data_IF_275527512817
#
_entry.id   IF_275527512817
#
_cell.length_a   1.000
_cell.length_b   1.000
_cell.length_c   1.000
_cell.angle_alpha   90.00
_cell.angle_beta   90.00
_cell.angle_gamma   90.00
#
_symmetry.space_group_name_H-M   'P 1'
#
loop_
_entity.id
_entity.type
_entity.pdbx_description
1 polymer ?
#
# COMPACT_ATOMS: atom_id res chain seq x y z
N UNK A 1 17.85 40.47 36.08
CA UNK A 1 16.84 39.77 35.29
C UNK A 1 16.42 39.74 33.73
N UNK A 2 18.01 39.64 33.20
CA UNK A 2 18.42 39.05 31.78
C UNK A 2 18.50 36.84 31.63
N UNK A 3 18.75 36.08 32.86
CA UNK A 3 18.89 35.35 33.04
C UNK A 3 17.91 33.91 32.50
N UNK A 4 16.79 34.63 32.73
CA UNK A 4 15.51 33.97 33.10
C UNK A 4 15.03 34.09 31.53
N UNK A 5 14.85 35.04 30.74
CA UNK A 5 14.71 35.29 29.62
C UNK A 5 14.80 34.01 28.39
N UNK A 6 16.10 33.62 28.27
CA UNK A 6 17.03 32.76 27.18
C UNK A 6 16.43 31.45 27.70
N UNK A 7 15.94 30.91 28.45
CA UNK A 7 15.06 29.62 29.71
C UNK A 7 14.34 29.50 28.76
N UNK A 8 13.16 30.22 28.75
CA UNK A 8 11.77 30.27 28.63
C UNK A 8 11.89 30.37 26.78
N UNK A 9 12.53 31.04 26.23
CA UNK A 9 12.71 31.04 24.67
C UNK A 9 13.26 29.25 24.35
N UNK A 10 13.86 29.14 25.02
CA UNK A 10 14.44 27.55 24.86
C UNK A 10 13.59 26.50 24.67
N UNK A 11 12.56 26.52 25.83
CA UNK A 11 11.35 25.81 25.98
C UNK A 11 9.72 25.81 24.92
N UNK A 12 10.53 27.43 24.52
CA UNK A 12 9.19 27.56 23.50
C UNK A 12 9.19 26.72 22.10
N UNK A 13 10.85 26.75 21.97
CA UNK A 13 11.35 26.17 20.36
C UNK A 13 11.09 24.41 20.43
N UNK A 14 10.97 24.23 21.94
CA UNK A 14 11.23 22.86 22.10
C UNK A 14 9.97 22.35 21.63
N UNK A 15 8.75 22.69 21.71
CA UNK A 15 7.26 22.10 21.96
C UNK A 15 7.18 22.15 20.82
N UNK A 16 7.69 22.94 19.60
CA UNK A 16 7.27 23.16 18.30
C UNK A 16 7.51 21.96 17.29
N UNK A 17 8.59 20.98 17.57
CA UNK A 17 9.05 20.20 17.18
C UNK A 17 8.17 18.95 16.73
N UNK A 18 7.26 18.55 17.82
CA UNK A 18 6.10 17.47 17.30
C UNK A 18 4.82 17.36 16.49
N UNK A 19 5.51 17.58 15.13
CA UNK A 19 4.10 17.45 13.96
C UNK A 19 4.60 16.23 13.73
N UNK A 20 3.95 15.16 14.57
CA UNK A 20 4.02 13.61 13.99
C UNK A 20 2.82 13.39 12.90
N UNK A 21 3.82 13.46 11.84
CA UNK A 21 2.67 13.46 10.67
C UNK A 21 2.11 12.20 10.92
N UNK A 22 0.93 12.20 11.34
CA UNK A 22 -0.03 11.10 12.07
C UNK A 22 -0.46 10.06 10.45
N UNK A 23 0.20 9.77 9.99
CA UNK A 23 -0.04 8.82 8.64
C UNK A 23 -1.26 7.87 8.93
N UNK A 24 -2.58 8.13 8.68
CA UNK A 24 -3.12 7.08 9.06
C UNK A 24 -3.28 5.81 7.81
N UNK A 25 -2.49 5.30 8.50
CA UNK A 25 -2.75 3.43 7.90
C UNK A 25 -3.70 2.58 8.89
N UNK A 26 -4.18 1.95 7.86
CA UNK A 26 -5.59 0.90 8.85
C UNK A 26 -4.40 -0.24 9.17
N UNK A 27 -5.23 -0.29 10.58
CA UNK A 27 -4.44 -1.77 11.22
C UNK A 27 -4.20 -2.65 9.97
N UNK A 28 -3.24 -3.77 9.78
CA UNK A 28 -3.76 -5.13 9.13
C UNK A 28 -5.15 -5.90 9.35
N UNK A 29 -5.68 -6.47 8.29
CA UNK A 29 -6.98 -7.40 8.89
C UNK A 29 -5.95 -8.62 8.51
N UNK A 30 -5.72 -9.42 9.48
CA UNK A 30 -5.07 -10.26 9.33
C UNK A 30 -6.40 -11.75 8.99
N UNK A 31 -7.46 -11.21 8.63
CA UNK A 31 -9.11 -12.42 9.40
C UNK A 31 -8.77 -12.86 7.57
N UNK A 32 -8.23 -12.31 6.29
CA UNK A 32 -9.01 -12.21 5.06
C UNK A 32 -7.74 -14.15 4.49
N UNK A 33 -8.47 -15.23 3.98
CA UNK A 33 -7.93 -16.02 3.89
C UNK A 33 -7.19 -15.80 2.32
N UNK A 34 -5.90 -15.77 2.67
CA UNK A 34 -5.17 -15.30 0.98
C UNK A 34 -4.56 -16.35 0.54
N UNK A 35 -3.81 -16.73 -0.76
CA UNK A 35 -3.35 -17.70 -1.20
C UNK A 35 -2.68 -16.48 -2.07
N UNK A 36 -0.70 -17.50 -1.87
CA UNK A 36 0.69 -16.89 -2.00
C UNK A 36 0.70 -17.55 -3.45
N UNK A 37 1.00 -16.40 -4.55
CA UNK A 37 1.12 -16.44 -5.98
C UNK A 37 1.61 -15.85 -6.65
N UNK A 38 2.09 -16.21 -7.50
CA UNK A 38 2.95 -15.23 -8.73
C UNK A 38 1.77 -13.86 -9.12
N UNK A 39 2.35 -13.27 -9.24
CA UNK A 39 1.95 -11.81 -10.20
C UNK A 39 1.82 -12.34 -11.60
N UNK A 40 2.34 -13.25 -12.34
CA UNK A 40 2.49 -13.89 -13.45
C UNK A 40 1.20 -14.73 -13.95
N UNK A 41 1.00 -15.41 -12.92
CA UNK A 41 0.14 -16.54 -12.64
C UNK A 41 -1.30 -15.69 -12.34
N UNK A 42 -1.18 -14.87 -11.67
CA UNK A 42 -2.87 -14.08 -11.46
C UNK A 42 -3.50 -13.36 -12.84
N UNK A 43 -2.23 -12.92 -13.57
CA UNK A 43 -2.47 -12.44 -15.05
C UNK A 43 -3.08 -13.30 -15.75
N UNK A 44 -2.29 -14.29 -15.60
CA UNK A 44 -2.47 -15.20 -16.52
C UNK A 44 -4.04 -16.15 -16.11
N UNK A 45 -4.63 -16.22 -15.21
CA UNK A 45 -5.48 -17.03 -14.63
C UNK A 45 -6.21 -16.02 -14.44
N UNK A 46 -6.59 -14.52 -14.55
CA UNK A 46 -7.31 -13.57 -13.51
C UNK A 46 -9.22 -14.04 -13.53
N UNK A 47 -9.50 -14.82 -14.50
CA UNK A 47 -10.98 -15.38 -14.29
C UNK A 47 -11.04 -16.29 -12.78
N UNK A 48 -10.31 -16.97 -12.45
CA UNK A 48 -10.01 -17.71 -11.42
C UNK A 48 -9.72 -17.33 -10.23
N UNK A 49 -8.74 -16.10 -10.23
CA UNK A 49 -8.80 -15.53 -8.86
C UNK A 49 -10.15 -14.32 -8.72
N UNK A 50 -10.96 -14.18 -9.15
CA UNK A 50 -12.22 -12.88 -9.21
C UNK A 50 -12.24 -13.15 -7.78
N UNK A 51 -12.28 -12.30 -7.10
CA UNK A 51 -13.06 -12.19 -5.66
C UNK A 51 -12.16 -13.18 -4.94
N UNK A 52 -11.30 -13.92 -4.81
CA UNK A 52 -9.99 -14.40 -4.15
C UNK A 52 -8.99 -13.21 -3.08
N UNK A 53 -8.57 -13.93 -1.98
CA UNK A 53 -7.91 -13.47 -1.42
C UNK A 53 -6.74 -14.03 -2.14
N UNK A 54 -5.32 -13.36 -2.23
CA UNK A 54 -4.18 -13.13 -2.95
C UNK A 54 -3.44 -12.52 -1.56
N UNK A 55 -1.89 -13.10 -1.69
CA UNK A 55 -0.68 -12.84 -1.67
C UNK A 55 0.02 -12.32 -2.46
N UNK A 56 0.73 -11.42 -3.03
CA UNK A 56 1.56 -11.04 -3.72
C UNK A 56 2.88 -10.40 -3.32
N UNK A 57 4.11 -10.58 -4.04
CA UNK A 57 5.30 -10.02 -4.19
C UNK A 57 5.98 -9.21 -4.89
N UNK A 58 5.77 -8.13 -4.42
CA UNK A 58 6.38 -7.76 -5.95
C UNK A 58 7.70 -6.26 -5.66
N UNK A 59 8.09 -5.95 -6.60
CA UNK A 59 8.20 -4.22 -6.49
C UNK A 59 7.22 -2.60 -6.95
N UNK A 60 7.43 -1.98 -6.14
CA UNK A 60 6.19 -1.02 -6.37
C UNK A 60 6.66 0.15 -7.39
N UNK A 61 6.21 0.25 -8.47
CA UNK A 61 6.13 1.54 -9.39
C UNK A 61 4.71 2.06 -9.90
N UNK A 62 5.20 3.08 -10.11
CA UNK A 62 3.77 4.81 -10.36
C UNK A 62 3.32 4.88 -9.32
N UNK A 63 3.90 4.71 -8.46
CA UNK A 63 3.41 4.81 -7.19
C UNK A 63 2.22 6.72 -6.78
N UNK A 64 1.10 6.49 -6.72
CA UNK A 64 0.45 7.94 -6.36
C UNK A 64 -0.57 7.90 -5.39
N UNK A 65 -0.26 8.79 -4.40
CA UNK A 65 -1.49 9.41 -3.15
C UNK A 65 -2.31 10.36 -3.66
N UNK A 66 -3.71 9.69 -3.67
CA UNK A 66 -4.93 10.86 -4.47
C UNK A 66 -6.20 10.96 -3.37
N UNK A 67 -6.72 11.93 -3.59
CA UNK A 67 -8.22 12.18 -2.50
C UNK A 67 -9.33 12.62 -3.60
N UNK A 68 -9.84 11.47 -3.53
CA UNK A 68 -11.48 11.50 -4.08
C UNK A 68 -12.30 11.88 -3.37
N UNK A 69 -12.91 12.90 -3.92
CA UNK A 69 -14.60 13.44 -3.23
C UNK A 69 -15.85 12.31 -3.36
N UNK A 70 -15.96 11.43 -2.15
CA UNK A 70 -17.21 10.61 -2.30
C UNK A 70 -18.34 11.16 -2.16
N UNK A 71 -19.49 11.38 -3.30
CA UNK A 71 -20.57 11.79 -2.71
C UNK A 71 -21.17 11.24 -1.74
N UNK A 72 -20.90 9.78 -1.16
CA UNK A 72 -21.68 9.14 -0.29
C UNK A 72 -21.02 9.07 0.89
N UNK A 73 -20.27 9.99 1.55
CA UNK A 73 -19.30 10.52 2.70
C UNK A 73 -19.69 11.69 3.44
N UNK A 74 -20.88 12.16 2.81
CA UNK A 74 -21.29 13.51 3.27
C UNK A 74 -20.17 14.84 3.00
N UNK A 75 -19.42 14.13 1.45
CA UNK A 75 -18.48 14.97 1.07
C UNK A 75 -17.07 15.27 1.87
N UNK A 76 -16.97 14.02 2.80
CA UNK A 76 -15.38 14.04 3.25
C UNK A 76 -14.81 13.39 2.47
N UNK A 77 -13.21 13.91 1.76
CA UNK A 77 -12.49 13.51 1.03
C UNK A 77 -11.79 12.06 1.66
N UNK A 78 -11.52 11.67 0.85
CA UNK A 78 -11.18 9.40 1.15
C UNK A 78 -9.66 10.28 0.48
N UNK A 79 -8.59 10.04 1.40
CA UNK A 79 -7.14 9.55 0.54
C UNK A 79 -7.26 7.62 0.31
N UNK A 80 -6.50 7.74 -0.98
CA UNK A 80 -6.27 6.43 -1.40
C UNK A 80 -4.80 6.26 -1.92
N UNK A 81 -4.01 5.38 -1.93
CA UNK A 81 -2.67 4.97 -2.40
C UNK A 81 -2.85 4.06 -3.82
N UNK A 82 -2.50 4.24 -5.01
CA UNK A 82 -2.40 3.71 -5.69
C UNK A 82 -1.17 3.23 -6.24
N UNK A 83 -0.27 2.27 -6.81
CA UNK A 83 0.12 1.39 -7.63
C UNK A 83 0.29 0.66 -8.28
N UNK A 84 1.56 0.15 -9.36
CA UNK A 84 2.32 -1.17 -9.99
C UNK A 84 2.58 -1.75 -8.88
N UNK A 85 2.60 -3.01 -8.68
CA UNK A 85 2.97 -4.47 -7.78
C UNK A 85 4.12 -5.15 -9.22
N UNK A 86 4.86 -5.09 -9.09
CA UNK A 86 5.67 -5.86 -10.68
C UNK A 86 6.42 -6.57 -10.05
N UNK A 87 6.75 -7.64 -10.61
CA UNK A 87 7.58 -8.81 -11.00
C UNK A 87 9.05 -8.48 -11.51
N UNK A 88 10.15 -9.92 -11.20
CA UNK A 88 10.99 -9.73 -12.38
C UNK A 88 11.15 -9.60 -13.46
N UNK A 89 10.01 -9.63 -14.28
CA UNK A 89 10.28 -10.06 -15.59
C UNK A 89 8.72 -8.71 -15.91
N UNK A 90 8.53 -7.65 -15.60
CA UNK A 90 8.32 -6.66 -15.35
C UNK A 90 6.93 -6.50 -15.69
N UNK A 91 6.06 -8.03 -15.32
CA UNK A 91 4.85 -8.03 -15.00
C UNK A 91 4.13 -7.37 -14.39
N UNK A 92 2.89 -6.71 -14.48
CA UNK A 92 2.91 -5.80 -13.45
C UNK A 92 1.14 -6.11 -13.06
N UNK A 93 0.81 -5.71 -11.68
CA UNK A 93 -0.93 -5.76 -11.28
C UNK A 93 -1.01 -4.51 -10.64
N UNK A 94 -2.12 -3.64 -10.98
CA UNK A 94 -2.36 -2.25 -10.21
C UNK A 94 -3.11 -2.95 -8.53
N UNK A 95 -2.71 -2.14 -8.12
CA UNK A 95 -3.11 -2.35 -6.74
C UNK A 95 -3.81 -1.12 -6.18
N UNK A 96 -4.95 -1.45 -5.29
CA UNK A 96 -5.70 0.31 -4.82
C UNK A 96 -5.11 -0.26 -2.95
N UNK A 97 -4.99 0.96 -2.24
CA UNK A 97 -4.54 0.40 -0.94
C UNK A 97 -5.86 2.27 0.06
N UNK A 98 -6.65 1.35 0.58
CA UNK A 98 -6.98 2.59 1.51
C UNK A 98 -6.38 3.46 2.37
N UNK A 99 -6.44 4.96 2.60
CA UNK A 99 -5.06 5.97 2.58
C UNK A 99 -4.14 6.36 2.27
N UNK A 100 -3.20 7.01 3.29
CA UNK A 100 -1.57 6.75 2.64
C UNK A 100 -0.66 5.63 2.85
N UNK A 101 -0.42 4.84 2.39
CA UNK A 101 0.28 3.98 2.77
C UNK A 101 2.20 3.90 2.69
N UNK A 102 2.18 3.97 3.59
CA UNK A 102 3.86 4.52 4.22
C UNK A 102 5.10 3.66 3.15
N UNK A 103 4.54 3.81 2.18
CA UNK A 103 5.62 2.80 0.97
C UNK A 103 6.13 3.73 0.12
N UNK A 104 7.68 3.98 -0.72
CA UNK A 104 8.24 4.19 -1.43
C UNK A 104 8.38 3.68 -2.94
N UNK A 105 8.50 4.39 -3.89
CA UNK A 105 9.11 3.84 -5.13
C UNK A 105 9.86 3.00 -5.04
N UNK A 106 10.49 2.00 -5.88
CA UNK A 106 10.87 0.92 -5.80
C UNK A 106 10.93 -0.22 -4.52
N UNK A 107 10.55 -0.04 -3.07
CA UNK A 107 10.49 -1.00 -2.43
C UNK A 107 9.99 -2.27 -2.67
N UNK A 108 10.33 -3.16 -2.54
CA UNK A 108 9.48 -4.82 -2.58
C UNK A 108 8.34 -5.11 -1.24
N UNK A 109 7.63 -5.06 -1.98
CA UNK A 109 6.43 -5.25 -0.31
C UNK A 109 5.63 -6.51 -1.13
N UNK A 110 5.28 -6.99 0.27
CA UNK A 110 4.13 -8.10 0.03
C UNK A 110 2.51 -7.08 0.24
N UNK A 111 2.09 -7.80 -0.76
CA UNK A 111 0.10 -7.24 -0.72
C UNK A 111 -0.32 -7.86 -0.56
N UNK A 112 -1.27 -8.14 0.51
CA UNK A 112 -2.58 -8.84 1.01
C UNK A 112 -3.68 -8.30 0.40
N UNK A 113 -4.76 -9.17 -0.54
CA UNK A 113 -5.69 -8.64 -0.65
C UNK A 113 -7.01 -9.16 -1.32
N UNK A 114 -8.33 -8.47 -1.84
CA UNK A 114 -8.87 -9.09 -2.69
C UNK A 114 -8.78 -8.75 -4.01
N UNK A 115 -8.27 -9.73 -5.32
CA UNK A 115 -8.50 -9.15 -6.56
C UNK A 115 -9.77 -9.16 -7.07
N UNK A 116 -10.04 -8.25 -7.63
CA UNK A 116 -11.37 -7.35 -8.03
C UNK A 116 -10.81 -7.18 -9.61
N UNK A 117 -12.27 -7.97 -10.22
CA UNK A 117 -12.22 -7.58 -11.78
C UNK A 117 -12.48 -5.85 -12.17
N UNK A 118 -13.79 -5.60 -11.66
CA UNK A 118 -14.33 -4.41 -11.54
C UNK A 118 -14.13 -3.92 -10.08
N UNK A 119 -13.94 -2.67 -9.70
CA UNK A 119 -13.76 -1.87 -8.67
C UNK A 119 -14.16 -0.55 -8.69
N UNK A 120 -15.13 -0.18 -7.16
CA UNK A 120 -14.92 1.29 -8.17
C UNK A 120 -15.43 2.06 -6.13
N UNK A 121 -14.06 2.05 -5.42
CA UNK A 121 -14.38 2.60 -4.09
C UNK A 121 -14.94 4.22 -4.04
N UNK A 122 -14.37 5.08 -4.75
CA UNK A 122 -14.38 6.40 -4.36
C UNK A 122 -14.66 6.82 -6.07
N UNK A 123 -15.67 6.48 -6.81
CA UNK A 123 -16.08 6.97 -7.64
C UNK A 123 -15.14 6.37 -8.69
N UNK A 124 -14.02 6.58 -8.98
CA UNK A 124 -13.27 5.90 -10.10
C UNK A 124 -12.58 4.71 -9.92
N UNK A 125 -12.97 4.73 -11.40
CA UNK A 125 -13.28 2.97 -11.49
C UNK A 125 -11.86 2.29 -12.01
N UNK A 126 -11.57 1.02 -11.15
CA UNK A 126 -10.65 0.03 -11.60
C UNK A 126 -10.57 -1.19 -12.22
N UNK A 127 -10.08 -1.81 -13.01
CA UNK A 127 -9.44 -3.14 -13.62
C UNK A 127 -8.74 -4.02 -13.39
N UNK A 128 -9.36 -5.19 -12.74
CA UNK A 128 -8.22 -6.39 -12.51
C UNK A 128 -7.06 -5.71 -11.37
N UNK A 129 -7.53 -4.79 -10.48
CA UNK A 129 -6.70 -4.50 -9.55
C UNK A 129 -6.81 -5.53 -8.26
N UNK A 130 -6.09 -5.14 -7.37
CA UNK A 130 -5.74 -5.97 -5.73
C UNK A 130 -6.22 -4.54 -5.39
N UNK A 131 -7.68 -5.15 -4.12
CA UNK A 131 -8.10 -4.32 -3.40
C UNK A 131 -6.61 -4.89 -1.94
N UNK A 132 -6.52 -3.59 -1.63
CA UNK A 132 -5.12 -4.29 -0.06
C UNK A 132 -5.82 -4.05 0.48
N UNK A 133 -5.40 -5.08 1.30
CA UNK A 133 -6.03 -5.29 3.03
C UNK A 133 -4.50 -4.70 4.16
N UNK A 134 -3.52 -5.44 3.54
CA UNK A 134 -2.24 -5.19 4.21
C UNK A 134 -1.09 -5.10 3.04
N UNK A 135 -0.04 -4.51 3.67
CA UNK A 135 0.98 -3.87 2.67
C UNK A 135 1.81 -4.49 3.63
N UNK A 136 3.20 -5.26 3.48
CA UNK A 136 4.26 -5.05 4.33
C UNK A 136 5.60 -5.24 3.52
N UNK A 137 6.64 -4.56 4.46
CA UNK A 137 7.99 -4.68 3.81
C UNK A 137 8.35 -6.35 3.35
N UNK A 138 9.04 -6.25 2.29
CA UNK A 138 9.48 -7.78 2.18
C UNK A 138 10.86 -7.39 1.91
N UNK A 139 11.80 -8.06 2.65
CA UNK A 139 13.14 -8.22 2.90
C UNK A 139 13.47 -9.37 2.00
N UNK A 140 14.37 -9.18 0.81
CA UNK A 140 15.18 -10.56 0.01
C UNK A 140 15.64 -11.12 1.34
N UNK A 141 15.89 -12.49 1.52
CA UNK A 141 16.33 -12.98 2.23
C UNK A 141 15.47 -14.14 3.68
N UNK A 142 14.11 -13.61 3.24
CA UNK A 142 12.94 -14.65 4.29
C UNK A 142 12.34 -15.54 2.92
N UNK A 143 12.97 -16.58 2.48
CA UNK A 143 12.86 -17.29 2.09
C UNK A 143 12.17 -17.98 0.68
N UNK A 144 11.46 -16.73 0.19
CA UNK A 144 10.47 -17.21 -1.01
C UNK A 144 11.52 -16.46 -2.28
N UNK A 145 12.15 -15.35 -2.14
CA UNK A 145 13.19 -15.08 -3.17
C UNK A 145 13.87 -15.54 -3.62
N UNK A 146 14.51 -16.68 -2.53
CA UNK A 146 15.84 -17.33 -3.37
C UNK A 146 14.99 -18.15 -4.30
N UNK A 147 14.10 -18.69 -3.56
CA UNK A 147 13.67 -20.01 -4.46
C UNK A 147 13.11 -20.06 -5.83
N UNK A 148 12.93 -18.55 -6.21
CA UNK A 148 12.48 -18.04 -7.16
C UNK A 148 14.05 -17.50 -8.62
N UNK A 149 14.86 -17.46 -7.53
CA UNK A 149 16.06 -17.24 -8.21
C UNK A 149 17.33 -17.97 -9.05
N UNK A 150 16.65 -19.36 -8.23
CA UNK A 150 17.61 -20.44 -8.08
C UNK A 150 16.95 -21.23 -9.62
N UNK A 151 15.86 -20.95 -10.21
CA UNK A 151 15.40 -21.83 -11.40
C UNK A 151 15.11 -21.17 -12.69
N UNK A 152 16.40 -20.22 -12.93
CA UNK A 152 16.76 -20.00 -14.44
C UNK A 152 18.16 -20.29 -14.72
#
# INVERSE_FOLDING_TARGET
MKRNLWLSIAILVFMLGSVSCNRQWKEPDTSIPSQTISIANLISNRQAYTSAGVSLIGKVWDLKVQTAQNEDTDGVPETYTTFILADRMGTGVDVYAKGDVPIQEGDFVRVVGIFRKEFQPTGDYFLNVVDAVRIEDWKPGMGYWIREMEFD
#
